data_IF_508640420052
#
_entry.id   IF_508640420052
#
_cell.length_a   1.000
_cell.length_b   1.000
_cell.length_c   1.000
_cell.angle_alpha   90.00
_cell.angle_beta   90.00
_cell.angle_gamma   90.00
#
_symmetry.space_group_name_H-M   'P 1'
#
loop_
_entity.id
_entity.type
_entity.pdbx_description
1 polymer ?
#
# COMPACT_ATOMS: atom_id res chain seq x y z
N UNK A 1 -41.73 22.54 49.08
CA UNK A 1 -41.28 21.57 48.29
C UNK A 1 -40.52 21.53 47.18
N UNK A 2 -39.45 21.42 47.11
CA UNK A 2 -38.59 21.82 45.83
C UNK A 2 -38.28 20.41 44.91
N UNK A 3 -38.49 20.07 44.20
CA UNK A 3 -38.38 18.56 43.63
C UNK A 3 -37.35 18.80 42.67
N UNK A 4 -36.20 18.29 43.19
CA UNK A 4 -34.61 18.21 41.97
C UNK A 4 -35.17 17.49 41.10
N UNK A 5 -35.43 17.35 39.58
CA UNK A 5 -34.86 16.82 38.62
C UNK A 5 -33.62 16.49 37.86
N UNK A 6 -33.11 15.05 38.21
CA UNK A 6 -31.60 15.02 37.79
C UNK A 6 -31.59 14.90 36.37
N UNK A 7 -30.82 15.76 35.56
CA UNK A 7 -30.22 15.87 34.02
C UNK A 7 -29.79 14.67 33.98
N UNK A 8 -30.14 13.76 33.15
CA UNK A 8 -29.75 12.52 32.50
C UNK A 8 -28.75 13.04 31.31
N UNK A 9 -27.76 12.75 31.78
CA UNK A 9 -26.38 12.87 30.56
C UNK A 9 -26.08 11.64 29.59
N UNK A 10 -26.91 12.28 28.56
CA UNK A 10 -26.29 11.24 27.34
C UNK A 10 -25.09 11.27 26.74
N UNK A 11 -23.97 10.34 27.48
CA UNK A 11 -22.92 10.27 26.44
C UNK A 11 -23.03 9.54 25.35
N UNK A 12 -23.36 10.09 23.90
CA UNK A 12 -22.96 10.11 22.65
C UNK A 12 -21.52 9.14 22.77
N UNK A 13 -21.83 8.43 22.58
CA UNK A 13 -20.45 7.60 21.96
C UNK A 13 -20.60 7.62 20.64
N UNK A 14 -19.88 8.23 20.50
CA UNK A 14 -19.36 8.80 18.78
C UNK A 14 -18.59 7.05 18.63
N UNK A 15 -19.17 6.54 17.50
CA UNK A 15 -18.78 5.43 17.43
C UNK A 15 -17.65 5.56 15.85
N UNK A 16 -16.26 5.39 15.96
CA UNK A 16 -15.33 5.60 14.97
C UNK A 16 -15.63 4.84 13.93
N UNK A 17 -16.06 5.09 12.89
CA UNK A 17 -16.26 4.20 11.88
C UNK A 17 -14.98 4.18 11.28
N UNK A 18 -14.85 2.82 11.03
CA UNK A 18 -13.52 2.84 10.11
C UNK A 18 -13.68 3.07 9.10
N UNK A 19 -11.58 3.86 8.54
CA UNK A 19 -11.59 4.77 7.74
C UNK A 19 -12.02 4.30 6.56
N UNK A 20 -12.90 5.14 5.78
CA UNK A 20 -13.38 4.74 4.31
C UNK A 20 -12.69 4.70 3.19
N UNK A 21 -11.29 4.29 3.37
CA UNK A 21 -9.97 4.34 2.76
C UNK A 21 -9.39 5.64 1.84
N UNK A 22 -8.45 5.60 1.15
CA UNK A 22 -8.02 6.69 0.50
C UNK A 22 -8.58 7.05 -0.91
N UNK A 23 -8.69 8.17 -1.23
CA UNK A 23 -9.26 8.58 -2.29
C UNK A 23 -8.47 9.33 -3.36
N UNK A 24 -8.86 9.10 -4.67
CA UNK A 24 -7.72 10.18 -5.51
C UNK A 24 -8.01 11.91 -5.42
N UNK A 25 -6.71 12.62 -4.93
CA UNK A 25 -6.53 13.58 -4.72
C UNK A 25 -5.90 13.60 -2.89
N UNK A 26 -6.38 12.48 -1.74
CA UNK A 26 -5.98 12.67 -0.52
C UNK A 26 -4.73 12.79 -0.17
N UNK A 27 -4.39 12.99 0.99
CA UNK A 27 -2.52 13.17 1.09
C UNK A 27 -2.37 11.66 2.16
N UNK A 28 -0.76 11.19 1.67
CA UNK A 28 -0.40 10.09 1.79
C UNK A 28 -0.19 10.29 3.52
N UNK A 29 -0.97 9.41 4.50
CA UNK A 29 -0.84 9.75 5.55
C UNK A 29 0.22 9.51 5.97
N UNK A 30 0.92 9.98 7.40
CA UNK A 30 2.41 9.72 8.14
C UNK A 30 2.21 8.36 8.38
N UNK A 31 3.34 7.56 8.17
CA UNK A 31 3.93 6.46 9.20
C UNK A 31 5.36 6.10 8.88
N UNK A 32 5.52 5.19 9.83
CA UNK A 32 6.76 4.99 10.16
C UNK A 32 6.79 3.18 10.60
N UNK A 33 7.09 2.50 9.69
CA UNK A 33 7.12 0.89 9.92
C UNK A 33 8.32 0.27 9.75
N UNK A 34 8.93 -1.27 10.54
CA UNK A 34 9.94 -1.36 10.81
C UNK A 34 10.28 -2.17 9.52
N UNK A 35 11.07 -2.39 8.73
CA UNK A 35 11.86 -2.47 7.34
C UNK A 35 12.62 -3.99 7.71
N UNK A 36 12.60 -4.68 6.51
CA UNK A 36 13.44 -6.11 6.27
C UNK A 36 15.15 -5.53 6.79
N UNK A 37 15.19 -4.64 6.49
CA UNK A 37 16.75 -3.72 6.22
C UNK A 37 17.56 -3.48 8.01
N UNK A 38 16.41 -3.65 9.16
CA UNK A 38 16.38 -3.29 10.31
C UNK A 38 16.17 -1.80 10.53
N UNK A 39 15.88 -1.25 9.87
CA UNK A 39 15.24 0.26 9.75
C UNK A 39 14.00 0.85 9.74
N UNK A 40 13.54 1.48 10.35
CA UNK A 40 12.62 2.12 10.17
C UNK A 40 12.44 2.85 8.86
N UNK A 41 11.08 3.11 8.31
CA UNK A 41 10.97 4.15 6.99
C UNK A 41 9.68 4.35 6.82
N UNK A 42 9.21 5.32 5.89
CA UNK A 42 7.98 5.99 5.82
C UNK A 42 7.93 7.02 4.92
N UNK A 43 6.63 7.80 4.60
CA UNK A 43 6.76 8.59 3.47
C UNK A 43 7.65 9.63 3.58
N UNK A 44 8.76 9.69 2.41
CA UNK A 44 9.60 10.57 2.71
C UNK A 44 8.97 12.59 2.67
N UNK A 45 9.86 13.06 2.92
CA UNK A 45 8.70 14.65 3.34
C UNK A 45 8.54 14.84 1.77
N UNK A 46 8.91 14.64 0.49
CA UNK A 46 8.34 15.23 -0.71
C UNK A 46 8.74 14.12 -1.95
N UNK A 47 8.77 14.57 -2.87
CA UNK A 47 8.99 13.51 -4.11
C UNK A 47 7.82 12.32 -4.73
N UNK A 48 7.62 11.74 -5.82
CA UNK A 48 6.57 11.00 -5.87
C UNK A 48 6.79 10.09 -5.25
N UNK A 49 5.84 8.77 -4.41
CA UNK A 49 6.12 7.70 -3.82
C UNK A 49 4.88 6.58 -4.90
N UNK A 50 5.35 5.53 -4.45
CA UNK A 50 4.77 4.33 -4.65
C UNK A 50 4.48 3.41 -3.39
N UNK A 51 3.48 3.38 -2.60
CA UNK A 51 3.20 2.29 -1.55
C UNK A 51 2.36 0.91 -2.34
N UNK A 52 2.98 0.26 -2.14
CA UNK A 52 2.51 -1.36 -2.83
C UNK A 52 2.05 -2.21 -1.80
N UNK A 53 1.02 -2.99 -1.26
CA UNK A 53 1.05 -3.85 -0.17
C UNK A 53 1.10 -5.27 -0.91
N UNK A 54 1.86 -6.15 -0.16
CA UNK A 54 2.42 -7.10 -0.66
C UNK A 54 2.47 -8.31 0.32
N UNK A 55 2.73 -9.42 0.05
CA UNK A 55 2.62 -10.45 0.59
C UNK A 55 3.53 -11.47 0.34
N UNK A 56 4.22 -12.71 1.23
CA UNK A 56 5.29 -13.35 0.93
C UNK A 56 4.38 -14.49 0.75
N UNK A 57 3.25 -15.03 0.81
CA UNK A 57 2.57 -15.73 0.23
C UNK A 57 1.36 -15.97 -0.61
N UNK A 58 1.11 -15.17 -1.16
CA UNK A 58 0.23 -14.54 -2.17
C UNK A 58 0.87 -14.93 -3.89
N UNK A 59 -0.12 -15.86 -4.28
CA UNK A 59 0.83 -16.14 -5.76
C UNK A 59 0.63 -15.01 -6.70
N UNK A 60 -0.62 -13.95 -6.40
CA UNK A 60 -0.39 -12.60 -7.57
C UNK A 60 0.69 -11.79 -7.09
N UNK A 61 1.44 -11.99 -5.97
CA UNK A 61 2.81 -11.22 -5.95
C UNK A 61 3.81 -11.71 -6.24
N UNK A 62 4.02 -13.19 -6.35
CA UNK A 62 4.96 -14.10 -6.75
C UNK A 62 5.20 -13.75 -8.11
N UNK A 63 3.96 -14.15 -8.88
CA UNK A 63 3.92 -13.93 -10.49
C UNK A 63 4.13 -12.52 -11.01
N UNK A 64 3.87 -11.16 -10.04
CA UNK A 64 4.39 -9.78 -10.10
C UNK A 64 5.46 -9.35 -9.80
N UNK A 65 6.17 -10.09 -9.25
CA UNK A 65 7.06 -9.67 -8.12
C UNK A 65 8.54 -8.90 -9.00
N UNK A 66 8.92 -9.62 -9.81
CA UNK A 66 9.84 -9.51 -11.05
C UNK A 66 9.68 -8.23 -11.40
N UNK A 67 8.35 -7.52 -12.19
CA UNK A 67 7.91 -6.51 -12.49
C UNK A 67 7.88 -5.71 -11.59
N UNK A 68 7.47 -5.75 -10.58
CA UNK A 68 7.53 -4.98 -9.51
C UNK A 68 9.05 -4.45 -9.18
N UNK A 69 9.69 -5.06 -9.11
CA UNK A 69 11.07 -4.90 -8.74
C UNK A 69 11.71 -4.39 -10.28
N UNK A 70 11.59 -4.72 -11.30
CA UNK A 70 11.90 -3.97 -13.00
C UNK A 70 11.12 -2.43 -12.35
N UNK A 71 10.46 -2.37 -11.84
CA UNK A 71 9.74 -0.85 -12.04
C UNK A 71 10.27 -0.31 -11.07
N UNK A 72 10.94 -1.07 -10.06
CA UNK A 72 11.90 -0.17 -8.68
C UNK A 72 13.10 0.45 -9.29
N UNK A 73 14.17 -0.30 -10.09
CA UNK A 73 14.85 -0.10 -10.55
C UNK A 73 14.71 0.89 -11.99
N UNK A 74 13.88 0.68 -13.07
CA UNK A 74 13.24 1.61 -13.85
C UNK A 74 12.97 3.30 -13.26
N UNK A 75 12.55 3.41 -12.27
CA UNK A 75 12.06 4.69 -11.43
C UNK A 75 13.27 5.09 -10.47
N UNK A 76 14.35 4.54 -9.89
CA UNK A 76 15.37 4.65 -9.36
C UNK A 76 15.20 5.98 -9.24
N UNK A 77 15.06 6.99 -7.88
CA UNK A 77 15.66 8.55 -7.84
C UNK A 77 14.80 9.17 -8.64
N UNK A 78 13.53 8.60 -8.87
CA UNK A 78 12.32 9.49 -9.20
C UNK A 78 11.26 9.21 -8.67
N UNK A 79 11.08 7.85 -8.27
CA UNK A 79 9.91 7.79 -7.55
C UNK A 79 10.30 6.51 -6.53
N UNK A 80 10.28 6.92 -5.12
CA UNK A 80 10.46 6.24 -3.98
C UNK A 80 9.35 5.21 -3.85
N UNK A 81 10.21 3.86 -3.61
CA UNK A 81 9.05 2.62 -3.56
C UNK A 81 9.01 2.13 -2.06
N UNK A 82 8.02 2.18 -1.38
CA UNK A 82 7.52 1.31 0.06
C UNK A 82 6.88 -0.13 -0.60
N UNK A 83 7.31 -1.15 -0.16
CA UNK A 83 6.56 -2.30 0.05
C UNK A 83 5.78 -2.43 1.21
N UNK A 84 4.50 -2.93 1.49
CA UNK A 84 4.14 -3.46 2.98
C UNK A 84 3.33 -4.29 2.97
N UNK A 85 3.34 -5.43 3.86
CA UNK A 85 2.99 -6.40 4.36
C UNK A 85 2.18 -6.43 5.50
N UNK A 86 0.96 -6.60 5.91
CA UNK A 86 0.29 -6.37 6.38
C UNK A 86 -0.55 -7.92 7.42
N UNK A 87 -0.16 -8.57 6.14
CA UNK A 87 -0.61 -10.10 7.09
C UNK A 87 -0.73 -10.85 8.40
N UNK A 88 -1.21 -10.69 8.77
CA UNK A 88 -1.62 -11.71 10.31
C UNK A 88 -0.59 -12.90 10.42
N UNK A 89 -0.16 -12.54 11.17
CA UNK A 89 0.95 -13.65 11.44
C UNK A 89 0.65 -14.80 12.21
N UNK A 90 -0.51 -14.64 12.88
CA UNK A 90 -0.82 -15.86 13.73
C UNK A 90 -1.59 -17.16 13.06
N UNK A 91 -1.93 -16.48 11.42
CA UNK A 91 -2.84 -17.33 10.78
C UNK A 91 -2.08 -17.26 9.82
N UNK A 92 -1.07 -16.78 9.19
CA UNK A 92 -0.08 -16.98 8.26
C UNK A 92 1.85 -17.02 8.83
N UNK A 93 2.14 -17.75 8.93
CA UNK A 93 3.49 -18.03 10.09
C UNK A 93 4.32 -17.07 8.92
N UNK A 94 4.54 -17.23 7.73
CA UNK A 94 5.58 -16.75 6.43
C UNK A 94 5.06 -15.66 6.38
N UNK A 95 4.52 -15.02 6.92
CA UNK A 95 4.24 -13.54 6.78
C UNK A 95 5.15 -12.70 8.31
N UNK A 96 5.66 -13.00 8.64
CA UNK A 96 6.63 -12.30 9.91
C UNK A 96 7.69 -11.92 9.10
N UNK A 97 8.03 -10.83 10.28
CA UNK A 97 9.37 -9.89 9.42
C UNK A 97 11.09 -10.89 9.17
N UNK A 98 11.03 -11.72 9.71
CA UNK A 98 11.68 -12.69 9.49
C UNK A 98 11.92 -13.01 8.13
N UNK A 99 10.70 -13.96 8.21
CA UNK A 99 10.63 -14.55 6.61
C UNK A 99 10.47 -13.29 5.44
N UNK A 100 9.89 -11.98 5.90
CA UNK A 100 9.90 -11.03 5.01
C UNK A 100 11.66 -10.59 4.40
N UNK A 101 12.36 -10.60 5.46
CA UNK A 101 14.20 -10.30 5.38
C UNK A 101 14.54 -11.37 4.57
N UNK A 102 14.00 -12.61 4.64
CA UNK A 102 14.42 -13.68 3.82
C UNK A 102 14.46 -13.73 2.79
N UNK A 103 12.65 -13.21 2.62
CA UNK A 103 12.18 -13.15 0.76
C UNK A 103 12.84 -11.95 0.35
N UNK A 104 12.92 -11.07 0.78
CA UNK A 104 13.78 -9.94 0.20
C UNK A 104 15.28 -10.04 -0.26
N UNK A 105 16.05 -10.75 0.29
CA UNK A 105 16.95 -10.63 0.09
C UNK A 105 17.16 -12.27 -0.85
N UNK A 106 16.37 -13.12 -0.77
CA UNK A 106 16.70 -14.44 -1.58
C UNK A 106 16.09 -13.53 -3.11
N UNK A 107 14.98 -13.18 -3.24
CA UNK A 107 15.03 -11.98 -4.43
C UNK A 107 15.34 -10.71 -4.71
N UNK A 108 16.39 -10.30 -4.38
CA UNK A 108 17.07 -9.23 -3.87
C UNK A 108 16.48 -7.62 -4.55
N UNK A 109 15.42 -7.86 -3.66
CA UNK A 109 14.69 -6.33 -3.52
C UNK A 109 15.38 -4.79 -3.34
N UNK A 110 15.50 -3.92 -4.14
CA UNK A 110 15.84 -2.74 -4.01
C UNK A 110 15.28 -1.99 -3.60
N UNK A 111 13.97 -2.04 -2.74
CA UNK A 111 13.16 -1.07 -2.14
C UNK A 111 12.79 -1.63 -0.55
N UNK A 112 12.62 -0.60 -0.08
CA UNK A 112 11.93 -1.07 1.47
C UNK A 112 10.99 -1.64 1.38
N UNK A 113 10.74 -3.00 2.10
CA UNK A 113 9.81 -3.82 2.49
C UNK A 113 9.67 -3.75 4.44
N UNK A 114 8.44 -3.81 4.41
CA UNK A 114 8.15 -2.52 5.06
C UNK A 114 6.98 -4.02 6.68
N UNK A 115 6.87 -4.27 7.52
CA UNK A 115 5.92 -4.70 8.27
C UNK A 115 5.21 -3.92 8.98
N UNK A 116 3.77 -4.12 8.48
CA UNK A 116 2.10 -3.32 9.41
C UNK A 116 1.80 -4.43 10.46
N UNK A 117 2.57 -4.68 11.14
CA UNK A 117 2.36 -5.70 12.40
C UNK A 117 0.75 -5.75 12.77
N UNK A 118 0.50 -4.19 13.39
CA UNK A 118 -1.22 -3.70 14.14
C UNK A 118 -2.22 -3.70 12.77
N UNK A 119 -1.94 -3.48 11.63
CA UNK A 119 -2.45 -3.11 10.09
C UNK A 119 -3.34 -1.66 10.40
N UNK A 120 -2.51 -0.89 11.15
CA UNK A 120 -2.74 0.89 11.31
C UNK A 120 -2.80 1.51 9.47
N UNK A 121 -1.78 1.27 9.34
CA UNK A 121 -1.41 2.07 8.06
C UNK A 121 -2.17 1.34 6.77
N UNK A 122 -2.31 0.00 7.02
CA UNK A 122 -3.54 -0.88 5.71
C UNK A 122 -4.59 -0.45 5.62
N UNK A 123 -5.15 0.14 7.11
CA UNK A 123 -6.80 -0.01 7.18
C UNK A 123 -6.90 1.67 6.73
N UNK A 124 -5.98 2.53 7.22
CA UNK A 124 -5.86 3.58 6.80
C UNK A 124 -5.94 4.15 4.87
N UNK A 125 -5.41 3.79 4.44
CA UNK A 125 -4.99 3.38 3.06
C UNK A 125 -6.05 2.85 2.64
N UNK A 126 -7.14 1.99 2.97
CA UNK A 126 -7.63 0.78 2.78
C UNK A 126 -7.63 0.06 1.58
N UNK A 127 -6.54 -0.34 1.79
CA UNK A 127 -5.95 -1.63 0.81
C UNK A 127 -6.97 -3.13 1.56
N UNK A 128 -7.20 -4.12 0.22
CA UNK A 128 -8.00 -4.81 0.15
C UNK A 128 -7.53 -6.15 -0.55
N UNK A 129 -6.24 -6.20 -0.93
CA UNK A 129 -5.44 -7.04 -1.67
C UNK A 129 -4.11 -7.10 -1.64
N UNK A 130 -3.68 -8.25 -2.41
CA UNK A 130 -1.97 -8.01 -3.12
C UNK A 130 -1.78 -8.95 -3.83
N UNK A 131 -1.06 -7.78 -4.40
CA UNK A 131 -0.62 -6.50 -4.83
C UNK A 131 -1.53 -5.41 -4.97
N UNK A 132 -1.90 -4.34 -3.99
CA UNK A 132 -2.34 -3.05 -4.22
C UNK A 132 -1.82 -1.93 -4.38
N UNK A 133 -1.48 -0.82 -5.57
CA UNK A 133 -0.63 -0.17 -5.58
C UNK A 133 -1.21 1.16 -5.44
N UNK A 134 -0.74 2.20 -4.82
CA UNK A 134 -1.01 3.42 -4.72
C UNK A 134 0.09 4.31 -5.15
N UNK A 135 -0.08 5.05 -5.90
CA UNK A 135 0.92 5.94 -6.56
C UNK A 135 0.66 7.54 -6.27
N UNK A 136 1.53 8.27 -5.43
CA UNK A 136 1.47 9.81 -4.83
C UNK A 136 2.24 11.08 -5.62
N UNK A 137 1.97 11.79 -5.60
CA UNK A 137 2.44 12.77 -6.53
C UNK A 137 3.67 13.37 -5.76
N UNK A 138 4.82 14.41 -5.90
CA UNK A 138 5.83 14.78 -4.87
C UNK A 138 5.06 15.78 -3.90
N UNK A 139 3.81 16.15 -4.12
CA UNK A 139 3.07 16.98 -2.80
C UNK A 139 2.45 16.10 -2.37
N UNK A 140 2.93 14.60 -2.36
CA UNK A 140 2.16 13.36 -1.56
C UNK A 140 0.61 13.54 -1.81
N UNK A 141 -0.12 14.02 -2.89
CA UNK A 141 -1.06 13.27 -3.23
C UNK A 141 -1.80 12.10 -3.65
N UNK A 142 -2.73 11.44 -3.88
CA UNK A 142 -2.99 10.12 -3.94
C UNK A 142 -3.47 10.43 -5.77
N UNK A 143 -2.89 10.03 -6.89
CA UNK A 143 -2.79 10.02 -8.04
C UNK A 143 -3.36 9.11 -9.05
N UNK A 144 -2.40 7.88 -8.73
CA UNK A 144 -3.34 6.39 -8.89
C UNK A 144 -3.57 5.67 -7.87
N UNK A 145 -4.32 4.81 -7.95
CA UNK A 145 -4.67 3.29 -7.36
C UNK A 145 -5.05 2.69 -8.22
N UNK A 146 -4.97 0.80 -8.10
CA UNK A 146 -5.52 0.18 -9.00
C UNK A 146 -4.04 -0.96 -8.72
N UNK A 147 -4.38 -1.52 -10.72
CA UNK A 147 -3.35 -2.61 -10.51
C UNK A 147 -2.02 -2.17 -11.03
N UNK A 148 -1.35 -3.31 -11.70
CA UNK A 148 -0.14 -3.08 -12.17
C UNK A 148 -0.10 -2.81 -13.76
N UNK A 149 -0.84 -3.92 -14.06
CA UNK A 149 -0.82 -4.36 -15.82
C UNK A 149 -2.52 -4.85 -15.61
N UNK A 150 -2.45 -5.64 -17.04
CA UNK A 150 -3.67 -6.12 -17.36
C UNK A 150 -3.37 -7.81 -17.13
N UNK A 151 -2.42 -8.38 -17.33
CA UNK A 151 -2.16 -9.70 -16.73
C UNK A 151 -1.38 -10.10 -15.59
N UNK A 152 -1.98 -10.05 -14.85
CA UNK A 152 -1.56 -10.57 -13.77
C UNK A 152 -0.18 -11.69 -13.54
N UNK A 153 -0.77 -13.02 -14.17
CA UNK A 153 -0.21 -13.93 -14.46
C UNK A 153 1.05 -14.64 -15.51
N UNK A 154 1.02 -13.94 -16.32
CA UNK A 154 1.94 -14.25 -17.51
C UNK A 154 1.85 -12.82 -18.05
N UNK A 155 3.30 -12.53 -17.35
CA UNK A 155 4.29 -11.08 -18.09
C UNK A 155 3.97 -11.34 -20.01
N UNK A 156 4.10 -12.44 -20.22
CA UNK A 156 4.24 -12.42 -21.97
C UNK A 156 2.85 -11.20 -22.48
N UNK A 157 1.88 -11.76 -21.27
CA UNK A 157 0.34 -11.17 -22.39
C UNK A 157 0.18 -10.00 -22.16
N UNK A 158 1.27 -9.22 -21.53
CA UNK A 158 0.77 -8.10 -20.50
C UNK A 158 0.57 -6.90 -21.90
N UNK A 159 -0.72 -6.52 -21.85
CA UNK A 159 -0.50 -4.94 -23.17
C UNK A 159 -0.89 -4.04 -22.55
N UNK A 160 -1.51 -3.81 -21.55
CA UNK A 160 -1.52 -2.80 -20.74
C UNK A 160 -0.79 -2.15 -19.31
N UNK A 161 0.14 -1.72 -18.97
CA UNK A 161 1.03 -1.26 -18.20
C UNK A 161 0.53 0.08 -17.47
N UNK A 162 -1.09 -0.13 -16.50
CA UNK A 162 -1.21 1.16 -15.68
C UNK A 162 -0.47 1.83 -15.23
N UNK A 163 0.20 1.27 -13.89
CA UNK A 163 0.90 1.52 -12.80
C UNK A 163 2.18 2.66 -13.93
N UNK A 164 2.60 1.46 -15.05
CA UNK A 164 3.82 2.63 -15.35
C UNK A 164 3.15 4.24 -16.21
N UNK A 165 2.23 3.89 -17.01
CA UNK A 165 1.75 5.17 -17.77
C UNK A 165 1.09 6.13 -16.86
N UNK A 166 0.49 5.81 -15.41
CA UNK A 166 0.20 6.34 -14.46
C UNK A 166 1.77 7.42 -14.34
N UNK A 167 2.59 6.31 -13.86
CA UNK A 167 4.05 7.22 -13.21
C UNK A 167 4.44 7.90 -14.73
N UNK A 168 4.63 7.75 -15.94
CA UNK A 168 4.87 8.50 -16.78
C UNK A 168 4.71 9.50 -16.84
N UNK A 169 3.10 9.77 -16.87
CA UNK A 169 2.10 10.94 -17.03
C UNK A 169 2.36 11.81 -15.77
N UNK A 170 2.63 11.42 -14.66
CA UNK A 170 3.19 12.17 -13.36
C UNK A 170 4.66 12.69 -13.53
N UNK A 171 5.41 12.40 -14.08
CA UNK A 171 6.97 12.78 -14.08
C UNK A 171 6.58 13.37 -15.43
N UNK A 172 6.24 13.53 -16.27
CA UNK A 172 5.77 14.34 -17.27
C UNK A 172 4.90 15.78 -17.13
N UNK A 173 4.49 15.71 -15.85
CA UNK A 173 3.48 16.54 -15.36
C UNK A 173 2.16 16.40 -16.38
N UNK A 174 1.87 15.71 -16.96
CA UNK A 174 0.58 15.22 -17.92
C UNK A 174 -0.68 14.53 -16.83
N UNK A 175 -1.57 14.57 -17.24
CA UNK A 175 -3.24 14.20 -16.88
C UNK A 175 -2.65 12.41 -16.86
N UNK A 176 -3.13 12.55 -15.51
CA UNK A 176 -3.70 10.76 -15.16
C UNK A 176 -5.01 10.42 -15.72
N UNK A 177 -4.82 9.48 -16.41
CA UNK A 177 -6.47 8.50 -16.47
C UNK A 177 -7.19 8.49 -14.81
N UNK A 178 -8.43 9.20 -15.32
CA UNK A 178 -9.15 9.27 -14.38
C UNK A 178 -9.75 7.54 -14.23
N UNK A 179 -10.34 6.91 -15.25
CA UNK A 179 -10.24 5.23 -14.80
C UNK A 179 -9.81 4.40 -14.52
N UNK A 180 -9.17 3.83 -13.49
CA UNK A 180 -8.36 3.33 -12.67
C UNK A 180 -8.72 1.54 -12.62
N UNK A 181 -8.48 1.24 -13.05
CA UNK A 181 -8.53 -0.52 -12.79
C UNK A 181 -8.28 -1.22 -11.64
N UNK A 182 -9.14 -1.81 -10.64
CA UNK A 182 -8.67 -2.34 -9.95
C UNK A 182 -7.86 -2.99 -9.64
N UNK A 183 -7.15 -2.74 -8.03
CA UNK A 183 -6.15 -4.14 -7.90
C UNK A 183 -7.11 -5.50 -8.19
N UNK A 184 -6.20 -6.53 -8.61
CA UNK A 184 -6.02 -7.75 -8.20
C UNK A 184 -5.20 -8.40 -7.53
N UNK A 185 -5.55 -9.56 -6.22
CA UNK A 185 -5.04 -10.22 -5.83
C UNK A 185 -5.58 -11.22 -4.36
N UNK A 186 -4.98 -11.62 -3.56
CA UNK A 186 -5.33 -11.98 -1.95
C UNK A 186 -5.73 -11.27 -1.55
N UNK A 187 -7.01 -11.12 -0.83
CA UNK A 187 -7.38 -10.47 0.45
C UNK A 187 -6.17 -10.35 1.35
N UNK A 188 -5.90 -9.23 2.15
CA UNK A 188 -5.18 -8.91 3.34
C UNK A 188 -5.68 -10.19 4.06
N UNK A 189 -4.76 -10.42 5.44
CA UNK A 189 -5.17 -11.83 5.91
C UNK A 189 -5.36 -10.52 7.43
N UNK A 190 -6.43 -10.72 7.69
CA UNK A 190 -6.74 -9.65 9.13
C UNK A 190 -6.82 -10.17 10.29
N UNK A 191 -6.17 -9.87 11.12
CA UNK A 191 -6.49 -9.96 12.94
C UNK A 191 -8.03 -9.77 13.35
#
# INVERSE_FOLDING_TARGET
>A
MNRLVPALLLASALMAQAPAGLKLGDACPPFSLPGTDGQAHGPAAAGPLLVVFLSSECPYVMATQTRIQAYAAKYTGKVTVLGINANDVDTHAKESLADMQAQAKGQGFTFAYLKDAPQVVTRTFGAVCTPDFFLFDGARKLVYRGRMDDSWRDATKVTVRDLEAATEALLAGKPIAVEQPPSRGCSIKWK
#
